data_IF_188704961917
#
_entry.id   IF_188704961917
#
_cell.length_a   1.000
_cell.length_b   1.000
_cell.length_c   1.000
_cell.angle_alpha   90.00
_cell.angle_beta   90.00
_cell.angle_gamma   90.00
#
_symmetry.space_group_name_H-M   'P 1'
#
loop_
_entity.id
_entity.type
_entity.pdbx_description
1 polymer ?
#
# COMPACT_ATOMS: atom_id res chain seq x y z
N UNK A 1 -18.91 -3.33 13.26
CA UNK A 1 -17.65 -4.17 13.22
C UNK A 1 -17.48 -4.19 14.95
N UNK A 2 -17.31 -2.89 15.77
CA UNK A 2 -17.07 -2.82 16.64
C UNK A 2 -18.20 -3.49 17.68
N UNK A 3 -19.68 -3.18 17.74
CA UNK A 3 -20.41 -3.38 18.25
C UNK A 3 -20.82 -4.63 17.58
N UNK A 4 -20.08 -5.67 16.95
CA UNK A 4 -20.47 -7.05 16.68
C UNK A 4 -19.54 -8.02 17.31
N UNK A 5 -18.09 -7.22 17.90
CA UNK A 5 -16.99 -8.01 18.63
C UNK A 5 -17.64 -7.77 19.82
N UNK A 6 -18.26 -6.95 20.74
CA UNK A 6 -18.78 -6.65 22.03
C UNK A 6 -19.55 -7.99 22.22
N UNK A 7 -20.97 -7.90 21.50
CA UNK A 7 -21.54 -9.13 21.42
C UNK A 7 -21.06 -10.15 21.40
N UNK A 8 -20.14 -10.61 20.42
CA UNK A 8 -19.23 -11.60 20.71
C UNK A 8 -18.17 -12.09 21.52
N UNK A 9 -17.43 -10.79 22.42
CA UNK A 9 -17.22 -11.28 23.61
C UNK A 9 -18.02 -11.27 24.77
N UNK A 10 -19.25 -10.70 24.53
CA UNK A 10 -20.08 -11.70 25.94
C UNK A 10 -20.72 -12.79 25.59
N UNK A 11 -20.55 -13.20 24.45
CA UNK A 11 -21.05 -14.75 23.82
C UNK A 11 -19.98 -15.36 24.75
N UNK A 12 -19.02 -15.58 23.75
CA UNK A 12 -17.51 -16.34 24.26
C UNK A 12 -16.39 -15.49 23.48
N UNK A 13 -15.03 -15.79 24.22
CA UNK A 13 -13.83 -14.98 24.08
C UNK A 13 -13.22 -15.31 22.69
N UNK A 14 -13.17 -16.42 22.38
CA UNK A 14 -12.63 -17.61 21.45
C UNK A 14 -13.30 -17.06 20.20
N UNK A 15 -14.72 -16.89 20.02
CA UNK A 15 -15.69 -16.37 18.91
C UNK A 15 -15.50 -14.80 18.66
N UNK A 16 -14.99 -14.29 19.44
CA UNK A 16 -14.79 -13.18 19.37
C UNK A 16 -13.14 -12.70 18.73
N UNK A 17 -12.33 -13.82 19.02
CA UNK A 17 -11.03 -13.75 18.65
C UNK A 17 -10.85 -14.35 17.24
N UNK A 18 -11.94 -15.29 16.77
CA UNK A 18 -11.79 -15.63 15.45
C UNK A 18 -12.26 -14.71 14.38
N UNK A 19 -13.40 -14.33 15.26
CA UNK A 19 -14.03 -13.09 14.04
C UNK A 19 -12.85 -11.61 14.09
N UNK A 20 -12.06 -11.67 14.72
CA UNK A 20 -11.53 -10.19 14.74
C UNK A 20 -10.56 -10.93 13.93
N UNK A 21 -9.56 -12.07 13.86
CA UNK A 21 -8.59 -12.69 13.19
C UNK A 21 -9.15 -12.78 11.29
N UNK A 22 -10.49 -13.48 11.56
CA UNK A 22 -10.75 -13.02 9.94
C UNK A 22 -11.15 -11.56 9.53
N UNK A 23 -11.62 -10.82 10.18
CA UNK A 23 -11.21 -9.37 9.51
C UNK A 23 -10.28 -8.91 9.99
N UNK A 24 -9.00 -9.14 10.60
CA UNK A 24 -7.70 -8.38 10.27
C UNK A 24 -7.26 -8.92 9.05
N UNK A 25 -7.17 -10.22 8.81
CA UNK A 25 -6.69 -11.29 7.38
C UNK A 25 -7.42 -10.55 6.14
N UNK A 26 -8.56 -10.36 6.01
CA UNK A 26 -8.87 -9.58 5.02
C UNK A 26 -8.84 -8.07 4.76
N UNK A 27 -8.00 -7.49 5.76
CA UNK A 27 -7.49 -6.03 5.60
C UNK A 27 -6.44 -6.28 4.75
N UNK A 28 -5.15 -7.02 4.82
CA UNK A 28 -4.18 -7.51 4.52
C UNK A 28 -4.26 -7.72 3.09
N UNK A 29 -3.34 -7.10 1.61
CA UNK A 29 -2.56 -7.36 0.49
C UNK A 29 -1.54 -7.67 0.16
N UNK A 30 -0.50 -7.99 1.54
CA UNK A 30 0.55 -8.70 0.75
C UNK A 30 1.16 -9.77 -0.38
N UNK A 31 -0.27 -10.36 0.26
CA UNK A 31 0.01 -11.87 -0.79
C UNK A 31 -0.20 -11.36 -2.49
N UNK A 32 -1.11 -10.78 -2.60
CA UNK A 32 -1.79 -10.24 -3.84
C UNK A 32 -0.40 -9.25 -4.68
N UNK A 33 -0.03 -7.89 -3.65
CA UNK A 33 1.03 -7.38 -4.06
C UNK A 33 2.10 -7.88 -4.69
N UNK A 34 2.64 -9.09 -4.08
CA UNK A 34 3.57 -9.99 -4.51
C UNK A 34 3.64 -10.93 -5.37
N UNK A 35 2.27 -11.63 -5.53
CA UNK A 35 1.66 -12.16 -6.48
C UNK A 35 2.16 -11.46 -8.03
N UNK A 36 1.09 -10.58 -8.02
CA UNK A 36 1.13 -9.76 -9.19
C UNK A 36 2.59 -8.60 -9.85
N UNK A 37 3.31 -8.54 -8.48
CA UNK A 37 4.82 -8.03 -8.88
C UNK A 37 5.62 -8.61 -9.58
N UNK A 38 5.75 -10.44 -9.02
CA UNK A 38 6.41 -11.09 -9.73
C UNK A 38 5.66 -11.33 -11.31
N UNK A 39 4.33 -11.65 -11.58
CA UNK A 39 4.29 -11.76 -12.89
C UNK A 39 5.23 -10.32 -13.90
N UNK A 40 5.36 -9.03 -13.33
CA UNK A 40 5.86 -8.15 -13.95
C UNK A 40 7.63 -8.25 -13.97
N UNK A 41 7.90 -9.12 -13.00
CA UNK A 41 9.26 -9.78 -13.25
C UNK A 41 9.83 -10.54 -13.61
N UNK A 42 8.84 -11.98 -14.46
CA UNK A 42 8.66 -13.06 -15.26
C UNK A 42 8.66 -12.17 -16.58
N UNK A 43 7.65 -11.44 -16.81
CA UNK A 43 7.69 -11.32 -18.33
C UNK A 43 8.79 -10.40 -18.91
N UNK A 44 9.35 -9.36 -17.64
CA UNK A 44 10.39 -8.51 -17.97
C UNK A 44 11.91 -9.54 -18.47
N UNK A 45 12.09 -10.39 -17.54
CA UNK A 45 12.94 -12.23 -17.28
C UNK A 45 12.66 -12.86 -18.93
N UNK A 46 11.71 -12.98 -19.31
CA UNK A 46 11.33 -13.33 -20.91
C UNK A 46 11.82 -12.19 -22.14
N UNK A 47 11.77 -11.24 -21.67
CA UNK A 47 11.65 -10.21 -23.04
C UNK A 47 10.48 -10.16 -23.48
N UNK A 48 9.20 -10.54 -22.34
CA UNK A 48 8.67 -10.42 -23.27
C UNK A 48 7.15 -9.02 -22.72
N UNK A 49 7.93 -7.64 -23.42
CA UNK A 49 7.59 -6.35 -23.42
C UNK A 49 6.18 -6.24 -23.31
N UNK A 50 5.53 -6.85 -24.35
CA UNK A 50 3.66 -6.72 -24.43
C UNK A 50 2.95 -6.95 -22.85
N UNK A 51 3.28 -8.38 -22.47
CA UNK A 51 2.62 -8.91 -21.61
C UNK A 51 3.33 -8.14 -20.13
N UNK A 52 4.56 -7.49 -20.11
CA UNK A 52 5.00 -6.55 -19.03
C UNK A 52 3.99 -5.87 -19.08
N UNK A 53 3.83 -4.85 -19.96
CA UNK A 53 3.23 -3.99 -20.17
C UNK A 53 1.94 -4.12 -19.43
N UNK A 54 1.12 -4.73 -19.85
CA UNK A 54 -0.11 -5.58 -19.19
C UNK A 54 0.17 -5.87 -18.07
N UNK A 55 0.63 -6.64 -17.34
CA UNK A 55 1.01 -7.15 -16.11
C UNK A 55 1.18 -5.84 -15.22
N UNK A 56 2.22 -4.79 -15.74
CA UNK A 56 2.12 -3.53 -14.97
C UNK A 56 1.08 -2.57 -15.02
N UNK A 57 -0.09 -2.50 -16.09
CA UNK A 57 -1.16 -1.91 -16.14
C UNK A 57 -2.18 -2.26 -14.97
N UNK A 58 -1.96 -3.66 -14.40
CA UNK A 58 -3.13 -4.46 -13.61
C UNK A 58 -2.77 -3.88 -11.97
N UNK A 59 -1.80 -3.19 -12.02
CA UNK A 59 -1.26 -2.58 -10.72
C UNK A 59 -1.25 -1.20 -11.01
N UNK A 60 -1.30 -0.22 -11.55
CA UNK A 60 -0.86 0.92 -11.77
C UNK A 60 -1.69 1.53 -12.24
N UNK A 61 -2.20 2.75 -11.75
CA UNK A 61 -3.31 4.05 -12.29
C UNK A 61 -3.16 4.35 -13.56
N UNK A 62 -1.75 4.38 -14.19
CA UNK A 62 -1.63 4.94 -15.44
C UNK A 62 -1.11 4.81 -16.55
N UNK A 63 -1.47 5.15 -17.87
CA UNK A 63 -1.13 4.52 -19.08
C UNK A 63 0.07 3.67 -19.02
N UNK A 64 0.21 2.70 -19.61
CA UNK A 64 1.62 1.72 -19.61
C UNK A 64 1.96 1.48 -21.11
N UNK A 65 1.01 1.44 -22.35
CA UNK A 65 1.02 1.12 -23.50
C UNK A 65 2.24 1.47 -24.08
N UNK A 66 3.09 2.65 -23.39
CA UNK A 66 4.24 2.93 -24.25
C UNK A 66 5.62 3.27 -23.05
N UNK A 67 5.48 2.60 -22.61
CA UNK A 67 6.48 2.54 -21.60
C UNK A 67 7.61 1.49 -22.08
N UNK A 68 9.00 1.87 -21.82
CA UNK A 68 10.14 1.13 -22.08
C UNK A 68 10.53 0.50 -21.13
N UNK A 69 11.35 -0.32 -20.93
CA UNK A 69 11.73 -1.45 -19.78
C UNK A 69 12.06 -1.36 -18.55
N UNK A 70 12.79 -0.30 -18.60
CA UNK A 70 12.53 0.78 -17.36
C UNK A 70 11.67 1.47 -16.68
N UNK A 71 10.86 1.68 -17.57
CA UNK A 71 9.82 2.54 -17.55
C UNK A 71 8.63 1.72 -16.60
N UNK A 72 9.01 -0.06 -17.30
CA UNK A 72 7.38 -0.59 -16.81
C UNK A 72 8.61 -1.50 -15.13
N UNK A 73 9.54 -1.27 -15.06
CA UNK A 73 10.17 -1.67 -13.69
C UNK A 73 10.42 -0.48 -12.71
N UNK A 74 10.69 0.68 -13.51
CA UNK A 74 10.52 1.80 -12.23
C UNK A 74 8.60 1.64 -11.42
N UNK A 75 7.89 1.68 -12.84
CA UNK A 75 6.14 1.97 -12.47
C UNK A 75 5.97 0.93 -11.75
N UNK A 76 6.65 -0.57 -11.62
CA UNK A 76 6.56 -1.45 -10.33
C UNK A 76 7.12 -1.27 -9.41
N UNK A 77 8.60 -1.03 -9.26
CA UNK A 77 8.90 -0.76 -8.29
C UNK A 77 8.22 0.22 -7.10
N UNK A 78 7.13 1.32 -7.85
CA UNK A 78 7.26 2.20 -6.81
C UNK A 78 5.80 1.85 -6.65
N UNK A 79 4.77 1.30 -7.79
CA UNK A 79 3.55 0.66 -6.87
C UNK A 79 3.72 -0.26 -6.10
N UNK A 80 4.79 -1.06 -5.78
CA UNK A 80 5.02 -1.99 -4.79
C UNK A 80 5.76 -1.57 -3.49
N UNK A 81 5.87 -0.09 -3.42
CA UNK A 81 6.47 0.39 -2.34
C UNK A 81 5.74 1.16 -1.49
N UNK A 82 4.57 1.92 -2.61
CA UNK A 82 3.53 2.05 -2.19
C UNK A 82 2.41 1.59 -1.67
N UNK A 83 2.27 0.20 -1.85
CA UNK A 83 1.17 -0.58 -2.02
C UNK A 83 1.46 -1.38 -0.66
N UNK A 84 3.06 -1.37 -0.08
CA UNK A 84 3.30 -2.27 1.02
C UNK A 84 3.44 -1.38 2.19
N UNK A 85 3.46 0.47 1.84
CA UNK A 85 2.56 0.67 2.91
C UNK A 85 1.00 0.98 3.19
N UNK A 86 0.95 1.37 2.07
CA UNK A 86 -0.83 1.21 2.27
C UNK A 86 -1.99 -0.04 2.39
N UNK A 87 -1.18 -1.40 2.00
CA UNK A 87 -1.89 -2.42 1.81
C UNK A 87 -0.95 -2.96 2.77
N UNK A 88 0.44 -2.79 3.62
CA UNK A 88 0.57 -3.87 4.89
C UNK A 88 0.70 -3.00 6.11
N UNK A 89 1.89 -2.25 5.77
CA UNK A 89 2.53 -1.38 7.06
C UNK A 89 1.37 -0.70 7.78
N UNK A 90 0.15 0.11 6.97
CA UNK A 90 -0.17 1.09 7.72
C UNK A 90 -1.93 0.59 8.52
N UNK A 91 -2.28 -0.57 7.80
CA UNK A 91 -3.30 -1.81 7.80
C UNK A 91 -2.90 -2.14 9.26
N UNK A 92 -1.63 -2.59 9.76
CA UNK A 92 -0.95 -3.43 10.91
C UNK A 92 -0.94 -2.37 11.50
N UNK A 93 -0.67 -1.19 11.50
CA UNK A 93 -0.06 -0.15 12.96
C UNK A 93 -1.45 0.55 12.81
N UNK A 94 -2.20 0.52 12.70
CA UNK A 94 -4.19 0.90 13.16
C UNK A 94 -4.70 -0.24 13.49
N UNK A 95 -4.16 -1.64 13.43
CA UNK A 95 -4.98 -2.62 14.13
C UNK A 95 -4.51 -2.97 15.48
N UNK A 96 -3.23 -2.87 15.18
CA UNK A 96 -2.39 -2.64 16.53
C UNK A 96 -2.43 -1.63 17.56
N UNK A 97 -2.95 -0.62 17.19
CA UNK A 97 -3.54 0.95 18.29
C UNK A 97 -5.27 0.27 18.17
N UNK A 98 -5.88 -0.06 17.60
CA UNK A 98 -7.21 -0.08 17.74
C UNK A 98 -8.32 -1.70 17.23
N UNK A 99 -7.48 -2.19 16.74
CA UNK A 99 -8.11 -3.74 16.56
C UNK A 99 -8.83 -3.70 15.11
N UNK A 100 -9.26 -4.30 14.75
CA UNK A 100 -9.75 -4.72 13.15
C UNK A 100 -10.74 -3.31 13.05
N UNK A 101 -11.22 -2.70 13.61
CA UNK A 101 -12.39 -1.47 13.72
C UNK A 101 -11.33 -0.01 13.00
N UNK A 102 -10.74 -0.08 13.92
CA UNK A 102 -9.49 1.32 13.08
C UNK A 102 -8.44 0.50 11.87
N UNK A 103 -8.48 -0.26 11.71
CA UNK A 103 -7.95 -1.00 10.47
C UNK A 103 -9.05 -0.82 9.21
N UNK A 104 -9.79 -0.97 9.56
CA UNK A 104 -11.38 -0.97 8.57
C UNK A 104 -11.00 0.41 8.17
N UNK A 105 -11.02 1.49 9.02
CA UNK A 105 -11.84 3.00 9.17
C UNK A 105 -10.22 3.45 8.46
N UNK A 106 -8.72 3.06 7.99
CA UNK A 106 -8.02 3.04 7.70
C UNK A 106 -8.12 3.06 5.74
N UNK A 107 -8.21 1.67 6.16
CA UNK A 107 -8.89 0.86 4.47
C UNK A 107 -9.67 1.68 3.82
N UNK A 108 -11.13 2.17 4.65
CA UNK A 108 -12.14 2.62 4.36
C UNK A 108 -11.47 4.20 3.61
N UNK A 109 -10.90 4.96 4.28
CA UNK A 109 -9.89 6.65 3.58
C UNK A 109 -9.12 6.29 2.50
N UNK A 110 -8.10 5.13 2.78
CA UNK A 110 -7.55 4.90 1.56
C UNK A 110 -8.27 4.23 0.02
N UNK A 111 -9.27 3.69 0.11
CA UNK A 111 -10.26 3.11 -0.65
C UNK A 111 -10.71 4.55 -1.29
N UNK A 112 -11.11 5.50 -0.25
CA UNK A 112 -11.77 6.62 -1.03
C UNK A 112 -10.92 7.52 -1.77
N UNK A 113 -10.04 7.53 -1.31
CA UNK A 113 -8.72 8.29 -1.89
C UNK A 113 -8.35 7.92 -3.41
N UNK A 114 -7.94 6.68 -3.76
CA UNK A 114 -7.94 5.49 -4.40
C UNK A 114 -9.03 5.86 -5.53
N UNK A 115 -10.28 5.97 -4.92
CA UNK A 115 -11.24 6.07 -6.25
C UNK A 115 -11.65 7.59 -6.59
N UNK A 116 -11.58 8.41 -5.40
CA UNK A 116 -11.93 9.73 -5.61
C UNK A 116 -11.18 10.62 -5.67
N UNK A 117 -9.84 10.48 -5.35
CA UNK A 117 -8.74 11.62 -5.26
C UNK A 117 -8.03 12.00 -6.56
N UNK A 118 -8.86 11.32 -7.48
CA UNK A 118 -8.17 12.22 -9.04
C UNK A 118 -8.89 13.16 -9.15
N UNK A 119 -7.51 13.81 -9.88
CA UNK A 119 -7.73 15.34 -10.27
C UNK A 119 -8.49 15.44 -11.66
N UNK A 120 -9.90 15.20 -11.83
CA UNK A 120 -10.55 14.86 -13.11
C UNK A 120 -11.80 16.11 -12.61
N UNK A 121 -12.22 16.83 -13.86
CA UNK A 121 -12.96 17.88 -13.19
C UNK A 121 -14.52 17.15 -12.58
N UNK A 122 -14.91 15.84 -12.90
CA UNK A 122 -15.53 15.65 -12.20
C UNK A 122 -15.55 15.44 -10.50
N UNK A 123 -14.43 15.17 -10.09
CA UNK A 123 -14.33 14.90 -8.44
C UNK A 123 -13.57 15.98 -8.01
N UNK A 124 -12.83 16.85 -8.64
CA UNK A 124 -12.06 18.25 -8.13
C UNK A 124 -12.06 18.31 -7.01
N UNK A 125 -13.54 19.10 -6.87
CA UNK A 125 -13.90 19.16 -4.73
C UNK A 125 -13.79 18.26 -4.04
N UNK A 126 -14.93 16.75 -4.89
CA UNK A 126 -15.31 16.01 -3.79
C UNK A 126 -14.19 15.21 -3.66
N UNK A 127 -13.17 14.99 -4.09
CA UNK A 127 -11.91 14.05 -4.01
C UNK A 127 -10.57 14.89 -2.73
N UNK A 128 -10.92 16.01 -2.60
CA UNK A 128 -9.92 16.64 -2.32
C UNK A 128 -9.74 16.44 -0.57
N UNK A 129 -11.12 16.37 -0.61
CA UNK A 129 -11.42 15.96 1.43
C UNK A 129 -10.41 14.03 1.37
N UNK A 130 -11.03 13.19 0.49
CA UNK A 130 -10.49 11.85 0.89
C UNK A 130 -9.15 11.64 0.84
N UNK A 131 -8.26 12.51 -0.27
CA UNK A 131 -6.51 12.92 -0.76
C UNK A 131 -6.19 13.62 0.73
N UNK A 132 -6.80 14.64 1.30
CA UNK A 132 -5.87 15.15 2.62
C UNK A 132 -5.57 14.20 3.87
N UNK A 133 -7.13 13.44 3.87
CA UNK A 133 -7.55 12.39 4.76
C UNK A 133 -6.66 11.46 5.00
N UNK A 134 -6.21 10.79 3.36
CA UNK A 134 -5.33 9.46 3.51
C UNK A 134 -4.00 10.26 3.55
N UNK A 135 -3.42 11.22 3.06
CA UNK A 135 -2.38 12.10 3.25
C UNK A 135 -2.13 12.20 5.36
N UNK A 136 -2.59 12.69 5.90
CA UNK A 136 -2.86 12.21 7.35
C UNK A 136 -2.68 11.29 7.68
N UNK A 137 -3.68 10.05 7.45
CA UNK A 137 -3.76 8.83 8.19
C UNK A 137 -1.88 8.04 7.77
N UNK A 138 -1.51 8.05 6.41
CA UNK A 138 0.10 7.68 5.82
C UNK A 138 0.76 8.58 6.29
N UNK A 139 1.18 9.51 7.13
CA UNK A 139 1.96 10.21 7.37
C UNK A 139 3.14 9.38 8.48
N UNK A 140 2.63 8.67 9.28
CA UNK A 140 3.48 7.99 9.74
C UNK A 140 3.14 6.35 9.67
N UNK A 141 2.36 6.30 8.72
CA UNK A 141 3.18 4.41 8.20
C UNK A 141 3.95 4.88 7.12
N UNK A 142 3.77 5.65 6.59
CA UNK A 142 5.08 5.86 4.74
C UNK A 142 6.44 6.01 5.43
N UNK A 143 6.36 6.30 6.54
CA UNK A 143 7.70 6.83 7.24
C UNK A 143 8.11 5.40 7.66
N UNK A 144 7.35 5.04 8.79
CA UNK A 144 8.11 3.98 9.18
C UNK A 144 8.44 2.54 8.25
N UNK A 145 7.38 2.39 6.74
CA UNK A 145 7.42 1.58 5.97
C UNK A 145 9.04 2.17 5.23
N UNK A 146 9.40 3.08 5.32
CA UNK A 146 10.72 3.69 4.12
C UNK A 146 11.68 2.99 5.36
N UNK A 147 11.73 2.83 6.76
CA UNK A 147 12.69 2.66 7.71
C UNK A 147 12.52 1.07 7.37
N UNK A 148 11.50 0.45 7.52
CA UNK A 148 11.56 -0.91 7.33
C UNK A 148 12.57 -1.75 5.41
N UNK A 149 12.21 -0.82 4.65
CA UNK A 149 12.55 -1.14 3.73
C UNK A 149 13.82 -0.76 3.55
N UNK A 150 14.67 0.53 4.59
CA UNK A 150 15.82 0.82 4.76
C UNK A 150 17.19 -0.24 5.18
N UNK A 151 16.01 -1.10 6.46
CA UNK A 151 16.47 -1.85 7.53
C UNK A 151 16.68 -3.26 6.48
N UNK A 152 15.22 -3.32 5.70
CA UNK A 152 15.62 -4.56 4.73
C UNK A 152 16.76 -4.71 3.48
N UNK A 153 17.10 -3.90 3.06
CA UNK A 153 17.97 -3.48 2.17
C UNK A 153 19.14 -4.18 2.73
N UNK A 154 19.81 -3.58 3.89
CA UNK A 154 21.07 -3.76 4.50
C UNK A 154 20.67 -5.58 5.27
N UNK A 155 19.69 -6.44 5.78
CA UNK A 155 19.43 -7.23 5.77
C UNK A 155 19.63 -8.51 4.66
N UNK A 156 19.12 -7.92 3.29
CA UNK A 156 18.60 -8.43 1.76
C UNK A 156 20.42 -8.50 1.52
N UNK A 157 21.70 -7.53 2.26
CA UNK A 157 22.82 -7.78 1.47
C UNK A 157 23.11 -6.37 0.01
N UNK A 158 22.10 -5.49 0.53
CA UNK A 158 21.80 -4.58 -0.69
C UNK A 158 22.62 -3.58 -0.28
N UNK A 159 22.26 -2.17 -0.92
CA UNK A 159 23.34 -1.31 -0.88
C UNK A 159 22.32 -0.61 0.28
N UNK A 160 22.57 -0.39 1.59
CA UNK A 160 21.20 0.00 2.85
C UNK A 160 21.73 1.58 2.83
N UNK A 161 23.03 1.97 2.57
CA UNK A 161 24.00 2.93 2.71
C UNK A 161 23.24 4.14 2.40
N UNK A 162 23.46 3.77 0.36
CA UNK A 162 22.33 4.35 -0.32
C UNK A 162 21.02 4.26 -0.21
N UNK A 163 20.34 3.13 0.16
CA UNK A 163 18.97 3.62 0.43
C UNK A 163 19.00 4.75 1.48
N UNK A 164 19.10 4.87 2.46
CA UNK A 164 19.42 5.76 3.30
C UNK A 164 19.25 7.19 3.19
N UNK A 165 20.45 7.05 2.42
CA UNK A 165 21.20 8.57 1.94
C UNK A 165 19.65 8.91 1.15
N UNK A 166 19.24 8.12 -0.20
CA UNK A 166 18.45 8.41 -0.95
C UNK A 166 17.18 9.01 0.10
N UNK A 167 16.89 7.89 1.13
CA UNK A 167 15.35 8.33 1.83
C UNK A 167 15.69 10.05 2.22
N UNK A 168 16.93 10.07 2.96
CA UNK A 168 17.21 11.27 3.77
C UNK A 168 17.12 12.64 2.64
N UNK A 169 17.66 12.76 1.53
CA UNK A 169 17.39 13.57 0.02
C UNK A 169 16.29 13.90 -0.47
N UNK A 170 15.53 12.70 -0.53
CA UNK A 170 14.20 12.90 -1.12
C UNK A 170 12.85 12.69 -0.76
N UNK A 171 12.81 12.48 1.08
CA UNK A 171 12.02 12.39 1.90
C UNK A 171 10.83 13.43 2.00
N UNK A 172 11.22 15.08 1.48
CA UNK A 172 10.62 16.00 1.45
C UNK A 172 10.27 16.68 0.38
N UNK A 173 10.73 15.82 -1.15
CA UNK A 173 10.39 16.18 -2.51
C UNK A 173 9.21 16.05 -2.95
N UNK A 174 8.21 15.22 -2.33
CA UNK A 174 6.68 14.69 -2.74
C UNK A 174 6.11 15.66 -2.13
N UNK A 175 4.68 16.32 -2.13
CA UNK A 175 3.77 16.56 -1.81
C UNK A 175 3.01 15.58 -0.87
N UNK A 176 2.61 14.54 -1.33
CA UNK A 176 2.54 13.35 -0.39
C UNK A 176 3.45 12.77 0.21
N UNK A 177 3.10 12.12 1.49
CA UNK A 177 3.76 11.23 2.34
C UNK A 177 4.25 10.41 1.66
N UNK A 178 3.56 9.52 1.06
CA UNK A 178 3.74 7.78 0.49
C UNK A 178 5.11 8.05 -0.33
#
# INVERSE_FOLDING_TARGET
IRDRLRVAQNIHPLICFFLESFWCYQIFAAKSLSEESKKVYYCLKRNDMKEARRAVSMIVGRDTENLTEEGVTKAAVETVAENTSDGVTAPLLYMMLGGAPLGFLYKAVNTMDSMLGYKNEKYLYFGKIPAKMDDVFNFIPARVTAMFMVCASFLAGLDGKNAWRIYLRDRRKHASPN
#
